data_IF_760332580281
#
_entry.id   IF_760332580281
#
_cell.length_a   1.000
_cell.length_b   1.000
_cell.length_c   1.000
_cell.angle_alpha   90.00
_cell.angle_beta   90.00
_cell.angle_gamma   90.00
#
_symmetry.space_group_name_H-M   'P 1'
#
loop_
_entity.id
_entity.type
_entity.pdbx_description
1 polymer ?
#
# COMPACT_ATOMS: atom_id res chain seq x y z
N UNK A 1 6.16 -6.21 72.54
CA UNK A 1 6.79 -5.31 71.23
C UNK A 1 5.94 -5.53 69.98
N UNK A 2 4.81 -5.41 69.82
CA UNK A 2 4.62 -5.96 68.31
C UNK A 2 4.73 -5.36 67.40
N UNK A 3 5.80 -6.18 66.36
CA UNK A 3 6.48 -6.37 65.20
C UNK A 3 5.27 -6.07 63.50
N UNK A 4 4.84 -5.16 63.42
CA UNK A 4 3.90 -4.38 62.10
C UNK A 4 4.49 -4.76 61.14
N UNK A 5 4.54 -5.74 59.97
CA UNK A 5 5.10 -5.93 58.90
C UNK A 5 4.46 -5.18 58.05
N UNK A 6 4.60 -4.44 57.28
CA UNK A 6 4.44 -3.44 56.44
C UNK A 6 4.47 -3.94 54.94
N UNK A 7 3.62 -4.39 54.59
CA UNK A 7 3.35 -5.16 52.97
C UNK A 7 3.63 -3.81 51.73
N UNK A 8 5.00 -3.66 51.61
CA UNK A 8 4.89 -2.59 50.50
C UNK A 8 3.73 -3.08 48.84
N UNK A 9 2.88 -2.94 48.57
CA UNK A 9 1.91 -3.28 47.58
C UNK A 9 2.77 -2.62 46.33
N UNK A 10 3.74 -3.19 45.13
CA UNK A 10 4.62 -2.03 44.46
C UNK A 10 3.43 -2.14 43.23
N UNK A 11 2.76 -1.49 42.68
CA UNK A 11 1.95 -1.00 41.53
C UNK A 11 2.95 -0.42 40.67
N UNK A 12 2.92 -1.61 39.48
CA UNK A 12 3.12 -2.04 38.33
C UNK A 12 2.47 -0.87 37.72
N UNK A 13 3.04 0.66 37.26
CA UNK A 13 1.99 1.51 35.73
C UNK A 13 2.32 0.69 35.04
N UNK A 14 2.12 0.22 34.61
CA UNK A 14 2.16 -0.41 32.59
C UNK A 14 1.68 1.02 31.66
N UNK A 15 2.20 1.89 31.54
CA UNK A 15 1.67 2.61 30.57
C UNK A 15 2.22 2.63 28.88
N UNK A 16 1.16 1.65 28.06
CA UNK A 16 1.11 1.46 26.90
C UNK A 16 1.02 2.91 26.44
N UNK A 17 2.49 2.96 25.81
CA UNK A 17 2.95 4.50 24.60
C UNK A 17 2.09 4.11 22.96
N UNK A 18 1.20 4.39 23.29
CA UNK A 18 0.36 4.07 21.68
C UNK A 18 1.13 5.70 20.55
N UNK A 19 2.45 4.72 19.55
CA UNK A 19 2.53 5.54 18.71
C UNK A 19 1.45 6.34 17.78
N UNK A 20 1.85 7.63 17.40
CA UNK A 20 0.99 8.09 16.21
C UNK A 20 1.05 7.79 15.58
N UNK A 21 -0.20 7.65 14.76
CA UNK A 21 0.14 7.40 12.94
C UNK A 21 0.49 8.18 12.50
N UNK A 22 1.99 7.63 11.70
CA UNK A 22 2.46 8.64 10.86
C UNK A 22 1.70 8.72 9.62
N UNK A 23 1.52 10.59 9.29
CA UNK A 23 0.66 10.75 8.34
C UNK A 23 1.36 10.04 7.18
N UNK A 24 0.38 9.59 5.94
CA UNK A 24 0.59 9.46 4.76
C UNK A 24 1.07 7.96 4.88
N UNK A 25 1.30 7.07 6.16
CA UNK A 25 1.42 5.93 6.17
C UNK A 25 -0.18 5.25 6.68
N UNK A 26 0.20 3.64 5.95
CA UNK A 26 -1.40 2.80 5.92
C UNK A 26 -1.23 1.67 6.38
N UNK A 27 -1.61 1.43 7.38
CA UNK A 27 -1.91 -0.33 7.41
C UNK A 27 -2.85 -0.90 6.70
N UNK A 28 -3.01 -1.83 5.74
CA UNK A 28 -4.01 -2.17 4.64
C UNK A 28 -4.08 -3.77 5.14
N UNK A 29 -5.38 -4.14 5.73
CA UNK A 29 -5.70 -5.56 5.85
C UNK A 29 -6.38 -6.46 4.64
N UNK A 30 -5.84 -7.43 4.79
CA UNK A 30 -6.73 -8.40 3.11
C UNK A 30 -8.24 -8.36 3.34
N UNK A 31 -9.14 -7.99 2.24
CA UNK A 31 -10.14 -7.77 1.98
C UNK A 31 -10.81 -6.73 2.97
N UNK A 32 -9.98 -5.83 3.34
CA UNK A 32 -10.57 -4.39 3.82
C UNK A 32 -10.32 -3.43 3.08
N UNK A 33 -11.24 -2.43 2.71
CA UNK A 33 -10.86 -1.40 2.21
C UNK A 33 -10.18 -0.15 2.88
N UNK A 34 -9.01 0.95 2.70
CA UNK A 34 -8.62 1.88 3.28
C UNK A 34 -8.58 3.06 2.57
N UNK A 35 -8.90 4.10 3.16
CA UNK A 35 -8.71 5.23 2.28
C UNK A 35 -7.33 5.96 2.36
N UNK A 36 -6.44 5.83 1.43
CA UNK A 36 -4.98 6.53 1.72
C UNK A 36 -5.46 8.13 1.04
N UNK A 37 -4.29 8.86 1.48
CA UNK A 37 -4.30 10.27 1.38
C UNK A 37 -2.72 10.51 1.04
N UNK A 38 -1.91 10.98 0.15
CA UNK A 38 -0.85 11.89 -0.63
C UNK A 38 -0.31 12.82 0.28
N UNK A 39 0.59 12.82 0.97
CA UNK A 39 0.88 14.04 1.98
C UNK A 39 2.37 14.45 1.90
N UNK A 40 2.56 15.98 1.82
CA UNK A 40 4.47 16.24 1.68
C UNK A 40 5.12 15.61 2.85
N UNK A 41 6.42 15.51 2.72
CA UNK A 41 7.17 15.35 4.14
C UNK A 41 7.22 14.45 4.35
N UNK A 42 6.82 13.25 3.66
CA UNK A 42 7.19 11.76 4.14
C UNK A 42 8.71 11.38 3.57
N UNK A 43 9.36 10.94 4.34
CA UNK A 43 10.81 10.76 4.40
C UNK A 43 11.24 9.41 3.45
N UNK A 44 10.89 9.19 2.10
CA UNK A 44 10.91 8.66 1.20
C UNK A 44 12.63 8.99 1.29
N UNK A 45 13.55 7.48 0.49
CA UNK A 45 14.35 8.04 -0.55
C UNK A 45 13.94 8.66 -1.71
N UNK A 46 15.21 9.33 -2.36
CA UNK A 46 14.90 9.89 -3.97
C UNK A 46 14.19 9.41 -4.57
N UNK A 47 15.04 8.03 -4.66
CA UNK A 47 14.29 6.84 -5.75
C UNK A 47 13.01 7.00 -6.42
N UNK A 48 12.23 7.03 -5.16
CA UNK A 48 10.68 6.87 -5.14
C UNK A 48 10.14 8.71 -5.56
N UNK A 49 10.95 9.51 -5.95
CA UNK A 49 10.99 10.91 -6.56
C UNK A 49 11.22 11.70 -5.89
N UNK A 50 11.24 12.92 -5.68
CA UNK A 50 11.55 14.22 -5.62
C UNK A 50 11.04 14.68 -4.25
N UNK A 51 10.96 15.56 -3.15
CA UNK A 51 10.78 15.73 -2.12
C UNK A 51 9.20 16.73 -2.67
N UNK A 52 9.35 17.52 -3.89
CA UNK A 52 8.17 18.30 -4.15
C UNK A 52 6.64 17.45 -3.99
N UNK A 53 6.77 16.19 -4.42
CA UNK A 53 5.57 15.25 -4.36
C UNK A 53 5.06 14.67 -3.12
N UNK A 54 3.93 14.18 -3.48
CA UNK A 54 3.05 13.63 -1.87
C UNK A 54 2.86 12.37 -2.66
N UNK A 55 2.82 11.61 -1.41
CA UNK A 55 3.55 10.47 -1.06
C UNK A 55 1.96 9.95 0.20
N UNK A 56 2.20 8.36 -0.05
CA UNK A 56 1.73 7.60 0.56
C UNK A 56 2.06 6.28 0.48
N UNK A 57 2.11 5.66 1.55
CA UNK A 57 2.97 4.15 1.97
C UNK A 57 2.05 3.24 2.21
N UNK A 58 1.40 2.25 1.86
CA UNK A 58 0.66 0.98 2.22
C UNK A 58 1.32 -0.26 2.78
N UNK A 59 1.54 -0.35 4.12
CA UNK A 59 1.75 -1.60 4.18
C UNK A 59 1.28 -2.61 4.39
N UNK A 60 0.73 -3.80 3.46
CA UNK A 60 -0.09 -4.99 3.38
C UNK A 60 1.02 -5.90 4.12
N UNK A 61 -0.41 -6.82 4.82
CA UNK A 61 0.25 -8.09 5.60
C UNK A 61 -0.67 -8.95 5.55
N UNK A 62 -0.10 -10.36 5.90
CA UNK A 62 -1.04 -11.10 5.62
C UNK A 62 -1.00 -12.65 4.39
N UNK A 63 -0.09 -11.96 3.33
CA UNK A 63 0.40 -12.32 2.59
C UNK A 63 1.05 -14.00 2.43
N UNK A 64 0.07 -14.69 1.53
CA UNK A 64 0.93 -16.10 1.39
C UNK A 64 1.62 -16.39 0.40
N UNK A 65 2.97 -17.14 0.71
CA UNK A 65 3.77 -17.64 -0.27
C UNK A 65 2.69 -18.69 -1.81
N UNK A 66 2.90 -18.21 -2.62
CA UNK A 66 2.67 -19.11 -4.29
C UNK A 66 0.91 -18.50 -4.51
N UNK A 67 0.55 -17.32 -2.98
CA UNK A 67 -1.32 -16.94 -3.81
C UNK A 67 -0.80 -15.43 -4.54
N UNK A 68 -1.87 -15.40 -5.18
CA UNK A 68 -2.11 -14.21 -6.16
C UNK A 68 -3.28 -13.55 -5.37
N UNK A 69 -2.81 -12.13 -5.54
CA UNK A 69 -3.41 -11.56 -5.20
C UNK A 69 -3.78 -10.09 -6.42
N UNK A 70 -4.91 -8.94 -5.62
CA UNK A 70 -5.43 -8.29 -6.30
C UNK A 70 -5.76 -6.96 -5.45
N UNK A 71 -4.71 -5.79 -5.99
CA UNK A 71 -4.83 -4.28 -5.75
C UNK A 71 -6.16 -3.72 -6.28
N UNK A 72 -7.27 -3.29 -5.62
CA UNK A 72 -8.52 -2.39 -6.00
C UNK A 72 -8.29 -1.21 -5.76
N UNK A 73 -7.94 0.09 -6.57
CA UNK A 73 -7.79 1.33 -6.60
C UNK A 73 -9.14 1.85 -7.00
N UNK A 74 -9.59 3.16 -6.57
CA UNK A 74 -10.93 3.41 -6.29
C UNK A 74 -10.90 5.23 -6.43
N UNK A 75 -11.12 6.08 -7.57
CA UNK A 75 -10.53 7.49 -7.11
C UNK A 75 -10.89 8.33 -8.17
N UNK A 76 -11.61 9.68 -8.04
CA UNK A 76 -11.61 10.33 -8.94
C UNK A 76 -11.08 10.84 -10.40
N UNK A 77 -11.08 10.19 -11.59
CA UNK A 77 -10.79 10.75 -13.07
C UNK A 77 -10.87 11.73 -13.40
N UNK A 78 -10.50 12.34 -14.18
CA UNK A 78 -10.29 13.76 -15.26
C UNK A 78 -9.97 14.69 -14.02
N UNK A 79 -8.75 14.36 -13.26
CA UNK A 79 -8.46 15.67 -12.05
C UNK A 79 -7.02 16.09 -12.60
N UNK A 80 -6.64 15.75 -13.37
CA UNK A 80 -4.92 16.30 -13.99
C UNK A 80 -3.83 15.55 -13.04
N UNK A 81 -3.84 14.60 -11.87
CA UNK A 81 -3.32 14.46 -11.59
C UNK A 81 -2.50 13.26 -11.96
N UNK A 82 -0.72 13.40 -12.07
CA UNK A 82 0.13 12.57 -12.51
C UNK A 82 0.59 11.89 -11.21
N UNK A 83 0.50 10.61 -11.48
CA UNK A 83 0.91 9.77 -10.27
C UNK A 83 2.03 8.63 -10.75
N UNK A 84 2.63 7.92 -9.58
CA UNK A 84 3.51 6.71 -9.80
C UNK A 84 3.01 5.84 -8.37
N UNK A 85 3.31 4.52 -8.74
CA UNK A 85 2.94 3.52 -7.85
C UNK A 85 4.06 2.54 -7.95
N UNK A 86 4.65 2.44 -6.87
CA UNK A 86 5.70 0.99 -6.72
C UNK A 86 5.64 0.02 -5.23
N UNK A 87 5.97 -0.97 -6.15
CA UNK A 87 5.56 -2.17 -5.54
C UNK A 87 7.22 -2.66 -4.46
N UNK A 88 7.15 -2.75 -3.34
CA UNK A 88 8.43 -2.49 -2.46
C UNK A 88 8.42 -3.57 -1.35
N UNK A 89 9.49 -4.81 -1.55
CA UNK A 89 9.95 -5.47 -0.61
C UNK A 89 10.96 -4.70 0.92
N UNK A 90 10.32 -4.86 1.88
CA UNK A 90 10.80 -4.07 2.96
C UNK A 90 10.51 -2.50 3.21
N UNK A 91 10.69 -2.24 4.47
CA UNK A 91 9.92 -1.17 4.58
C UNK A 91 10.64 0.13 3.83
N UNK A 92 9.91 0.91 2.96
CA UNK A 92 10.44 2.35 2.23
C UNK A 92 11.12 3.29 3.08
N UNK A 93 10.71 3.11 4.50
CA UNK A 93 11.13 4.36 5.49
C UNK A 93 12.39 3.82 5.86
N UNK A 94 12.82 3.01 5.74
CA UNK A 94 14.51 2.18 6.63
C UNK A 94 15.07 2.41 5.03
N UNK A 95 16.36 1.47 5.51
CA UNK A 95 17.60 1.67 4.60
C UNK A 95 17.51 0.38 3.71
N UNK A 96 17.05 -0.68 4.66
CA UNK A 96 16.73 -2.13 4.25
C UNK A 96 15.54 -2.24 2.80
N UNK A 97 15.35 -1.95 1.67
CA UNK A 97 14.34 -2.36 1.00
C UNK A 97 14.83 -2.24 -0.46
N UNK A 98 14.25 -2.95 -1.04
CA UNK A 98 13.94 -3.34 -2.37
C UNK A 98 12.49 -2.97 -3.34
N UNK A 99 12.81 -2.33 -4.33
CA UNK A 99 11.76 -1.68 -5.20
C UNK A 99 11.64 -3.20 -6.48
N UNK A 100 10.67 -3.70 -6.02
CA UNK A 100 10.28 -4.79 -7.94
C UNK A 100 10.16 -4.00 -9.50
N UNK A 101 9.06 -2.84 -9.01
CA UNK A 101 8.17 -2.53 -10.12
C UNK A 101 7.80 -1.22 -10.11
N UNK A 102 8.15 0.36 -10.59
CA UNK A 102 7.20 1.09 -10.76
C UNK A 102 6.45 1.71 -11.96
N UNK A 103 5.32 2.46 -11.72
CA UNK A 103 4.58 2.51 -12.75
C UNK A 103 3.89 3.70 -12.45
N UNK A 104 4.29 4.79 -13.52
CA UNK A 104 3.68 6.53 -14.00
C UNK A 104 2.26 6.22 -14.85
N UNK A 105 1.28 6.98 -14.52
CA UNK A 105 0.36 7.59 -14.99
C UNK A 105 -0.54 8.26 -14.43
N UNK A 106 -1.57 8.99 -15.37
CA UNK A 106 -2.38 9.97 -15.16
C UNK A 106 -4.12 9.52 -14.35
N UNK A 107 -4.50 10.58 -13.74
CA UNK A 107 -5.92 10.32 -14.00
C UNK A 107 -6.63 10.93 -15.29
N UNK A 108 -5.87 11.34 -15.99
CA UNK A 108 -6.54 12.34 -17.36
C UNK A 108 -7.40 13.30 -16.48
N UNK A 109 -7.34 14.29 -17.95
CA UNK A 109 -7.99 15.17 -17.98
C UNK A 109 -9.15 15.86 -18.56
N UNK A 110 -10.13 16.92 -17.83
CA UNK A 110 -11.56 16.70 -18.35
C UNK A 110 -12.68 16.36 -17.66
N UNK A 111 -13.77 15.51 -18.45
CA UNK A 111 -14.40 14.91 -17.72
C UNK A 111 -14.34 14.38 -16.40
N UNK A 112 -14.83 14.58 -15.45
CA UNK A 112 -14.73 14.12 -14.40
C UNK A 112 -15.44 12.50 -14.43
N UNK A 113 -14.82 11.81 -13.23
CA UNK A 113 -15.24 10.24 -13.78
C UNK A 113 -15.19 9.90 -12.23
N UNK A 114 -16.13 9.96 -11.48
CA UNK A 114 -16.31 9.45 -9.97
C UNK A 114 -16.20 8.26 -10.28
N UNK A 115 -15.31 7.30 -8.96
CA UNK A 115 -15.36 5.93 -9.35
C UNK A 115 -14.64 5.24 -9.95
N UNK A 116 -13.67 5.82 -10.30
CA UNK A 116 -12.89 5.51 -11.57
C UNK A 116 -12.03 4.38 -10.71
N UNK A 117 -12.35 2.96 -11.33
CA UNK A 117 -11.06 2.10 -11.08
C UNK A 117 -10.15 1.75 -11.85
N UNK A 118 -8.94 1.23 -10.93
CA UNK A 118 -8.20 0.43 -11.45
C UNK A 118 -7.86 -1.17 -10.23
N UNK A 119 -7.34 -1.84 -11.62
CA UNK A 119 -6.51 -2.76 -10.53
C UNK A 119 -5.24 -3.87 -11.15
N UNK A 120 -4.48 -3.38 -9.95
CA UNK A 120 -3.47 -4.21 -9.97
C UNK A 120 -3.16 -5.50 -9.53
N UNK A 121 -2.52 -6.76 -10.50
CA UNK A 121 -2.94 -7.94 -10.13
C UNK A 121 -1.10 -8.37 -10.12
N UNK A 122 -0.96 -9.53 -8.94
CA UNK A 122 0.31 -9.69 -8.49
C UNK A 122 0.66 -11.44 -7.96
N UNK A 123 1.70 -11.71 -7.79
CA UNK A 123 1.35 -13.41 -7.14
C UNK A 123 2.94 -13.01 -6.05
N UNK A 124 2.87 -13.75 -5.16
CA UNK A 124 3.93 -13.55 -4.19
C UNK A 124 4.94 -15.10 -4.45
N UNK A 125 5.81 -14.86 -4.50
CA UNK A 125 6.73 -16.15 -4.82
C UNK A 125 6.78 -17.34 -4.13
N UNK A 126 6.50 -17.97 -4.11
CA UNK A 126 6.01 -19.43 -3.06
C UNK A 126 8.02 -19.85 -2.36
N UNK A 127 8.85 -19.13 -2.30
CA UNK A 127 10.02 -19.11 -1.74
C UNK A 127 10.06 -17.95 -0.92
N UNK A 128 8.75 -16.86 -1.08
CA UNK A 128 9.30 -15.80 0.03
C UNK A 128 8.82 -15.94 1.66
N UNK A 129 9.78 -15.80 2.34
CA UNK A 129 9.67 -15.56 3.87
C UNK A 129 9.15 -14.45 4.44
N UNK A 130 8.74 -13.62 3.42
CA UNK A 130 7.92 -12.58 4.71
C UNK A 130 6.61 -12.75 3.95
N UNK A 131 5.68 -11.80 4.76
CA UNK A 131 4.54 -11.86 4.51
C UNK A 131 3.88 -10.23 4.42
N UNK A 132 4.61 -9.82 4.31
CA UNK A 132 4.19 -7.93 3.97
C UNK A 132 4.94 -7.45 3.22
N UNK A 133 5.01 -6.67 2.05
CA UNK A 133 4.66 -5.91 0.94
C UNK A 133 4.72 -4.68 1.58
N UNK A 134 4.96 -3.54 0.82
CA UNK A 134 4.47 -1.92 0.46
C UNK A 134 4.58 -1.46 -0.56
N UNK A 135 3.52 -0.89 -0.91
CA UNK A 135 3.42 -0.02 -2.03
C UNK A 135 3.18 1.52 -1.74
N UNK A 136 4.54 2.22 -2.53
CA UNK A 136 4.07 4.00 -2.40
C UNK A 136 3.37 4.76 -3.49
N UNK A 137 2.61 5.46 -3.37
CA UNK A 137 1.90 6.25 -3.71
C UNK A 137 2.67 7.67 -4.00
N UNK A 138 2.89 7.96 -5.55
CA UNK A 138 3.63 9.41 -5.51
C UNK A 138 2.25 9.99 -6.34
N UNK A 139 2.18 11.12 -5.90
CA UNK A 139 1.36 12.32 -7.04
C UNK A 139 1.87 13.34 -6.82
N UNK A 140 1.75 14.44 -8.01
CA UNK A 140 2.00 15.59 -8.06
C UNK A 140 1.22 16.89 -7.28
N UNK A 141 0.05 15.94 -6.82
CA UNK A 141 -1.05 16.85 -6.07
C UNK A 141 -1.60 15.90 -4.58
N UNK A 142 -2.03 16.83 -3.54
CA UNK A 142 -2.75 15.71 -2.78
C UNK A 142 -4.09 15.16 -3.05
N UNK A 143 -3.92 13.80 -3.16
CA UNK A 143 -4.66 12.69 -3.77
C UNK A 143 -5.45 11.61 -2.74
N UNK A 144 -6.23 11.27 -2.78
CA UNK A 144 -7.20 10.55 -2.05
C UNK A 144 -7.71 9.56 -2.97
N UNK A 145 -7.71 8.15 -2.33
CA UNK A 145 -7.60 6.90 -3.10
C UNK A 145 -8.57 6.06 -2.48
N UNK A 146 -9.64 4.77 -2.32
CA UNK A 146 -9.94 3.93 -1.74
C UNK A 146 -9.31 2.83 -2.11
N UNK A 147 -8.21 1.94 -1.25
CA UNK A 147 -7.51 0.66 -1.86
C UNK A 147 -7.91 -0.64 -0.84
N UNK A 148 -8.01 -1.57 -1.98
CA UNK A 148 -8.59 -2.49 -1.05
C UNK A 148 -7.54 -3.28 -1.66
N UNK A 149 -7.22 -4.64 -0.96
CA UNK A 149 -6.52 -6.20 -1.10
C UNK A 149 -7.37 -7.54 -1.13
N UNK A 150 -6.97 -7.76 -2.16
CA UNK A 150 -8.02 -9.26 -1.85
C UNK A 150 -7.34 -10.45 -2.54
N UNK A 151 -7.69 -11.58 -2.49
CA UNK A 151 -7.03 -12.85 -3.67
C UNK A 151 -7.12 -12.56 -4.85
N UNK A 152 -6.87 -12.45 -5.64
CA UNK A 152 -7.17 -12.25 -7.00
C UNK A 152 -8.32 -12.86 -7.49
N UNK A 153 -9.22 -12.51 -8.29
CA UNK A 153 -10.32 -12.56 -8.67
C UNK A 153 -10.21 -12.85 -10.50
N UNK A 154 -10.54 -14.67 -10.61
CA UNK A 154 -10.46 -15.27 -11.85
C UNK A 154 -11.02 -14.49 -13.07
N UNK A 155 -12.11 -13.44 -12.80
CA UNK A 155 -12.80 -12.79 -13.38
C UNK A 155 -12.16 -11.56 -14.31
N UNK A 156 -10.75 -11.35 -13.20
CA UNK A 156 -10.34 -9.84 -13.55
C UNK A 156 -9.17 -10.05 -14.87
N UNK A 157 -9.50 -9.87 -16.02
CA UNK A 157 -8.43 -10.13 -16.82
C UNK A 157 -7.84 -8.58 -17.66
N UNK A 158 -7.33 -8.89 -18.11
CA UNK A 158 -6.74 -7.58 -19.26
C UNK A 158 -7.70 -6.70 -20.20
N UNK A 159 -8.97 -7.79 -20.31
CA UNK A 159 -10.01 -7.20 -20.86
C UNK A 159 -11.48 -6.50 -20.34
N UNK A 160 -10.86 -7.01 -19.04
CA UNK A 160 -11.93 -5.98 -17.89
C UNK A 160 -11.72 -4.45 -18.10
N UNK A 161 -13.08 -4.41 -17.96
CA UNK A 161 -13.06 -2.62 -18.01
C UNK A 161 -13.84 -1.87 -16.88
N UNK A 162 -13.84 -0.67 -16.62
CA UNK A 162 -14.64 -0.24 -15.56
C UNK A 162 -15.50 0.46 -16.18
N UNK A 163 -16.47 1.24 -15.16
CA UNK A 163 -17.91 1.72 -15.81
C UNK A 163 -17.75 2.84 -16.73
N UNK A 164 -16.80 3.35 -17.24
CA UNK A 164 -16.34 4.40 -18.17
C UNK A 164 -16.13 3.79 -19.87
N UNK A 165 -15.65 1.96 -19.48
CA UNK A 165 -15.66 1.60 -20.55
C UNK A 165 -13.97 1.52 -21.05
N UNK A 166 -13.51 1.87 -20.32
CA UNK A 166 -11.58 1.89 -20.27
C UNK A 166 -11.42 0.60 -19.51
N UNK A 167 -10.14 0.01 -20.37
CA UNK A 167 -9.55 -1.23 -19.90
C UNK A 167 -9.11 -0.73 -18.37
N UNK A 168 -8.88 -1.78 -17.72
CA UNK A 168 -8.61 -1.02 -16.25
C UNK A 168 -7.87 -1.72 -15.43
N UNK A 169 -7.44 -3.04 -15.64
CA UNK A 169 -6.08 -4.11 -15.33
C UNK A 169 -5.31 -3.27 -15.90
N UNK A 170 -4.10 -3.29 -14.94
CA UNK A 170 -2.07 -3.07 -15.55
C UNK A 170 -1.94 -4.21 -14.46
N UNK A 171 -0.51 -4.58 -15.16
CA UNK A 171 0.37 -5.59 -14.91
C UNK A 171 -0.31 -6.97 -15.02
N UNK A 172 -0.93 -7.42 -15.89
CA UNK A 172 -0.84 -8.48 -16.68
C UNK A 172 -0.07 -9.08 -17.47
N UNK A 173 1.12 -9.04 -17.29
CA UNK A 173 2.53 -9.78 -18.31
C UNK A 173 1.55 -10.65 -19.11
N UNK A 174 2.01 -11.14 -20.35
CA UNK A 174 1.51 -11.97 -21.48
C UNK A 174 1.13 -13.31 -20.96
N UNK A 175 1.72 -13.76 -19.98
CA UNK A 175 2.34 -14.89 -19.16
C UNK A 175 1.37 -15.24 -17.68
N UNK A 176 0.88 -14.05 -17.10
CA UNK A 176 0.56 -14.19 -15.57
C UNK A 176 2.00 -14.23 -14.39
N UNK A 177 2.78 -13.44 -15.18
CA UNK A 177 3.91 -14.01 -14.03
C UNK A 177 4.81 -12.14 -12.97
N UNK A 178 4.23 -11.44 -12.90
CA UNK A 178 4.61 -11.15 -11.61
C UNK A 178 4.74 -11.53 -10.42
N UNK A 179 5.94 -12.07 -10.27
CA UNK A 179 6.03 -12.67 -8.84
C UNK A 179 7.01 -11.98 -7.84
N UNK A 180 6.47 -11.68 -6.79
CA UNK A 180 7.27 -10.91 -5.98
C UNK A 180 7.63 -11.69 -4.71
N UNK A 181 9.18 -11.90 -5.10
CA UNK A 181 10.01 -12.95 -3.66
C UNK A 181 10.13 -11.48 -2.66
N UNK A 182 8.99 -11.90 -1.61
CA UNK A 182 9.22 -11.37 -0.22
C UNK A 182 10.25 -12.03 0.83
N UNK A 183 10.83 -10.97 1.31
CA UNK A 183 12.29 -11.67 2.07
C UNK A 183 12.10 -10.92 3.50
N UNK A 184 12.96 -10.81 4.65
CA UNK A 184 12.72 -10.38 5.62
C UNK A 184 14.46 -9.44 5.35
N UNK A 185 13.27 -8.18 5.40
CA UNK A 185 14.82 -7.43 5.36
C UNK A 185 15.27 -6.99 6.66
#
# INVERSE_FOLDING_TARGET
MKHFTLLFCLVLVVVFITAEPMPGFYQAQLNKTVTITTVKGLPLPSSFGGPDYYYAVVQVQGLKPGMKYMVTLIYEGGTGIDYGFCWVNGNPLTKDWYSFVGIGSGTGTGKLMPGYTIYHVFAVDPKSTSDTIYFTVRSNKPWSIQCTINPAKPEITRNTQNSYGYYCVDDLTNEEKIFYLLDKQ
#
